data_IF_853387877380
#
_entry.id   IF_853387877380
#
_cell.length_a   1.000
_cell.length_b   1.000
_cell.length_c   1.000
_cell.angle_alpha   90.00
_cell.angle_beta   90.00
_cell.angle_gamma   90.00
#
_symmetry.space_group_name_H-M   'P 1'
#
loop_
_entity.id
_entity.type
_entity.pdbx_description
1 polymer ?
#
# COMPACT_ATOMS: atom_id res chain seq x y z
N UNK A 1 5.80 12.79 2.46
CA UNK A 1 5.92 11.28 1.96
C UNK A 1 6.81 11.27 0.93
N UNK A 2 7.63 10.51 0.81
CA UNK A 2 8.33 10.34 -0.28
C UNK A 2 7.70 8.77 -0.89
N UNK A 3 7.94 8.64 -1.83
CA UNK A 3 7.00 7.24 -2.79
C UNK A 3 8.36 6.76 -3.54
N UNK A 4 9.14 6.03 -3.26
CA UNK A 4 10.47 5.18 -4.14
C UNK A 4 9.40 4.40 -5.35
N UNK A 5 9.49 4.21 -6.52
CA UNK A 5 8.77 3.19 -7.31
C UNK A 5 9.84 2.28 -7.71
N UNK A 6 9.76 1.28 -7.73
CA UNK A 6 10.30 -0.40 -8.34
C UNK A 6 10.10 -1.13 -8.72
N UNK A 7 10.20 -1.98 -9.89
CA UNK A 7 9.44 -2.96 -10.43
C UNK A 7 10.78 -4.41 -9.71
N UNK A 8 9.67 -5.57 -9.04
CA UNK A 8 9.82 -6.60 -9.21
C UNK A 8 9.44 -7.95 -10.05
N UNK A 9 10.04 -8.03 -11.13
CA UNK A 9 9.53 -8.70 -12.06
C UNK A 9 8.60 -7.71 -12.73
N UNK A 10 7.28 -8.38 -12.81
CA UNK A 10 5.79 -7.66 -13.45
C UNK A 10 5.12 -7.01 -12.15
N UNK A 11 5.36 -6.39 -10.65
CA UNK A 11 4.98 -6.28 -9.64
C UNK A 11 5.72 -4.68 -9.54
N UNK A 12 4.62 -3.90 -9.36
CA UNK A 12 5.75 -2.20 -8.92
C UNK A 12 5.44 -2.65 -7.70
N UNK A 13 6.56 -2.30 -6.92
CA UNK A 13 6.66 -1.67 -5.62
C UNK A 13 6.65 -0.30 -5.14
N UNK A 14 5.84 -0.02 -4.31
CA UNK A 14 6.19 1.59 -3.83
C UNK A 14 6.66 1.55 -2.56
N UNK A 15 7.69 2.09 -2.25
CA UNK A 15 8.51 1.82 -0.91
C UNK A 15 7.49 3.32 -0.15
N UNK A 16 7.08 3.64 0.70
CA UNK A 16 6.72 4.12 1.25
C UNK A 16 7.27 5.06 2.50
N UNK A 17 7.81 5.88 2.50
CA UNK A 17 8.64 6.58 3.36
C UNK A 17 8.06 8.29 4.28
N UNK A 18 7.45 7.52 4.86
CA UNK A 18 7.01 8.75 5.80
C UNK A 18 5.40 8.04 6.54
N UNK A 19 4.94 9.42 7.41
CA UNK A 19 3.65 9.14 8.02
C UNK A 19 2.35 9.63 6.61
N UNK A 20 1.34 8.66 7.21
CA UNK A 20 -0.01 8.93 6.16
C UNK A 20 -0.84 9.55 7.04
N UNK A 21 -0.75 10.86 6.55
CA UNK A 21 -2.02 11.80 7.48
C UNK A 21 -2.41 12.57 6.75
N UNK A 22 -3.60 12.91 6.73
CA UNK A 22 -4.29 14.10 6.38
C UNK A 22 -3.27 15.22 6.15
N UNK A 23 -3.35 16.13 5.35
CA UNK A 23 -2.31 17.12 5.01
C UNK A 23 -0.91 16.46 4.64
N UNK A 24 -0.57 15.39 4.45
CA UNK A 24 0.63 14.57 5.16
C UNK A 24 0.65 13.43 4.23
N UNK A 25 1.29 13.11 2.96
CA UNK A 25 1.23 11.95 2.26
C UNK A 25 0.15 11.09 1.66
N UNK A 26 -1.30 11.50 2.17
CA UNK A 26 -2.45 10.94 1.34
C UNK A 26 -2.27 11.47 0.36
N UNK A 27 -2.18 12.42 -0.51
CA UNK A 27 -2.13 13.39 -1.89
C UNK A 27 -1.17 12.27 -2.67
N UNK A 28 0.03 12.33 -1.92
CA UNK A 28 1.05 11.82 -2.80
C UNK A 28 0.44 9.95 -3.19
N UNK A 29 0.20 9.78 -2.24
CA UNK A 29 -0.32 7.95 -2.55
C UNK A 29 -1.42 7.76 -3.13
N UNK A 30 -2.09 9.22 -3.39
CA UNK A 30 -3.71 8.71 -4.40
C UNK A 30 -2.63 9.21 -5.66
N UNK A 31 -1.97 10.33 -5.68
CA UNK A 31 -1.14 10.82 -7.31
C UNK A 31 -0.78 9.13 -7.77
N UNK A 32 0.42 8.84 -6.97
CA UNK A 32 0.90 7.72 -7.28
C UNK A 32 -0.01 5.97 -7.73
N UNK A 33 -0.93 6.00 -6.76
CA UNK A 33 -1.68 4.81 -7.45
C UNK A 33 -2.41 5.31 -8.70
N UNK A 34 -3.07 6.50 -9.05
CA UNK A 34 -3.58 6.64 -10.17
C UNK A 34 -2.49 6.96 -11.11
N UNK A 35 -1.60 7.42 -11.28
CA UNK A 35 -0.35 7.22 -11.91
C UNK A 35 -0.21 5.71 -12.52
N UNK A 36 -0.28 4.88 -11.23
CA UNK A 36 0.23 3.71 -11.30
C UNK A 36 -1.22 3.08 -12.30
N UNK A 37 -2.06 3.21 -12.51
CA UNK A 37 -3.59 2.78 -12.87
C UNK A 37 -3.49 3.09 -14.68
N UNK A 38 -3.10 4.29 -14.90
CA UNK A 38 -2.82 4.85 -16.02
C UNK A 38 -1.69 4.16 -16.94
N UNK A 39 -0.68 4.01 -16.14
CA UNK A 39 0.42 2.99 -16.96
C UNK A 39 0.02 1.74 -16.76
N UNK A 40 -1.10 1.33 -16.77
CA UNK A 40 -1.48 -0.66 -16.30
C UNK A 40 -0.59 -1.04 -15.64
N UNK A 41 0.13 -0.31 -14.75
CA UNK A 41 0.66 -0.98 -13.53
C UNK A 41 -0.27 -1.82 -12.32
N UNK A 42 -0.72 -3.07 -12.56
CA UNK A 42 -2.14 -2.94 -11.67
C UNK A 42 -1.90 -3.86 -10.66
N UNK A 43 -0.60 -4.57 -10.50
CA UNK A 43 0.05 -5.57 -9.93
C UNK A 43 0.54 -4.73 -8.41
N UNK A 44 0.10 -4.20 -7.55
CA UNK A 44 1.41 -3.46 -6.47
C UNK A 44 1.12 -3.72 -5.54
N UNK A 45 2.10 -3.47 -4.61
CA UNK A 45 2.79 -4.05 -3.23
C UNK A 45 3.71 -2.47 -3.07
N UNK A 46 2.80 -2.58 -1.64
CA UNK A 46 3.02 -0.83 -0.73
C UNK A 46 3.99 -1.80 0.42
N UNK A 47 4.72 -1.37 0.32
CA UNK A 47 6.30 -1.67 1.27
C UNK A 47 6.02 -0.56 2.68
N UNK A 48 5.49 -0.83 3.51
CA UNK A 48 5.39 0.13 4.83
C UNK A 48 6.72 -0.18 5.72
N UNK A 49 7.67 -1.08 5.49
CA UNK A 49 8.76 -0.73 6.39
C UNK A 49 8.93 0.53 6.66
N UNK A 50 9.00 1.46 6.94
CA UNK A 50 9.05 2.96 6.57
C UNK A 50 7.95 3.61 7.05
N UNK A 51 7.06 3.25 7.37
CA UNK A 51 5.85 3.91 7.58
C UNK A 51 5.42 3.91 9.03
N UNK A 52 5.55 4.74 10.19
CA UNK A 52 5.86 4.26 11.33
C UNK A 52 4.21 4.50 11.60
N UNK A 53 3.40 5.28 11.16
CA UNK A 53 1.93 5.45 11.22
C UNK A 53 1.04 5.97 10.35
N UNK A 54 -0.31 5.97 10.61
CA UNK A 54 -1.11 6.54 9.56
C UNK A 54 -2.41 6.67 10.37
N UNK A 55 -3.00 7.68 10.70
CA UNK A 55 -4.03 8.35 11.11
C UNK A 55 -5.73 7.65 10.25
N UNK A 56 -7.21 7.75 10.74
CA UNK A 56 -7.95 7.56 9.67
C UNK A 56 -8.14 7.87 8.73
N UNK A 57 -7.84 9.47 8.31
CA UNK A 57 -7.96 9.48 6.74
C UNK A 57 -6.55 8.56 5.91
N UNK A 58 -5.68 8.66 6.60
CA UNK A 58 -4.55 7.47 5.85
C UNK A 58 -5.05 6.44 5.69
N UNK A 59 -5.22 5.61 7.18
CA UNK A 59 -6.26 4.15 6.89
C UNK A 59 -7.17 4.35 5.19
N UNK A 60 -8.17 5.46 5.79
CA UNK A 60 -9.23 5.10 4.73
C UNK A 60 -8.18 5.71 3.09
N UNK A 61 -7.30 6.02 3.18
CA UNK A 61 -6.74 6.01 1.49
C UNK A 61 -6.23 4.95 0.86
N UNK A 62 -5.50 3.80 2.48
CA UNK A 62 -5.02 2.56 1.82
C UNK A 62 -5.87 1.37 1.79
N UNK A 63 -7.37 1.79 2.13
CA UNK A 63 -8.26 1.77 1.60
C UNK A 63 -8.89 1.71 0.24
N UNK A 64 -8.76 2.90 -0.24
CA UNK A 64 -9.15 3.42 -0.81
C UNK A 64 -8.18 2.84 -2.49
N UNK A 65 -7.10 3.09 -2.22
CA UNK A 65 -6.20 1.91 -2.93
C UNK A 65 -6.30 1.21 -3.69
N UNK A 66 -6.72 -0.11 -2.46
CA UNK A 66 -7.34 -1.12 -2.92
C UNK A 66 -8.35 -1.54 -3.62
N UNK A 67 -9.44 -0.61 -3.22
CA UNK A 67 -10.64 -0.67 -3.76
C UNK A 67 -10.52 0.05 -5.10
N UNK A 68 -9.82 0.37 -5.42
CA UNK A 68 -9.96 1.59 -6.70
C UNK A 68 -8.62 0.32 -7.38
N UNK A 69 -7.96 -0.50 -7.12
CA UNK A 69 -7.28 -1.13 -7.96
C UNK A 69 -7.98 -2.19 -8.23
N UNK A 70 -8.49 -2.86 -7.24
CA UNK A 70 -9.19 -4.32 -7.71
C UNK A 70 -10.65 -4.19 -8.07
N UNK A 71 -11.13 -2.68 -8.63
CA UNK A 71 -11.90 -2.03 -9.17
C UNK A 71 -11.67 -2.25 -10.82
N UNK A 72 -10.38 -2.23 -10.96
CA UNK A 72 -9.51 -1.72 -12.24
C UNK A 72 -9.09 -2.80 -12.90
N UNK A 73 -9.16 -3.91 -12.38
CA UNK A 73 -8.38 -5.23 -12.52
C UNK A 73 -7.47 -5.27 -11.90
N UNK A 74 -6.97 -4.98 -11.03
CA UNK A 74 -5.93 -5.13 -10.27
C UNK A 74 -5.81 -5.61 -8.80
N UNK A 75 -4.89 -5.65 -8.25
CA UNK A 75 -4.43 -5.92 -6.80
C UNK A 75 -3.44 -5.09 -5.83
N UNK A 76 -3.60 -4.96 -4.45
CA UNK A 76 -2.52 -4.20 -3.59
C UNK A 76 -2.56 -5.26 -2.70
N UNK A 77 -1.10 -5.60 -2.38
CA UNK A 77 -0.57 -6.39 -1.50
C UNK A 77 0.46 -5.39 -0.65
N UNK A 78 0.57 -5.63 1.08
CA UNK A 78 1.32 -4.82 1.57
C UNK A 78 2.32 -5.56 2.17
N UNK A 79 4.03 -5.16 1.94
CA UNK A 79 4.85 -5.99 2.99
C UNK A 79 5.28 -5.21 4.18
N UNK A 80 5.62 -5.56 4.82
CA UNK A 80 6.72 -5.45 6.13
C UNK A 80 6.08 -4.09 6.81
N UNK A 81 4.71 -4.45 7.45
CA UNK A 81 4.03 -3.61 8.49
C UNK A 81 5.11 -3.71 9.88
N UNK A 82 4.64 -2.50 10.24
CA UNK A 82 5.22 -1.88 11.63
C UNK A 82 4.16 -2.49 12.58
N UNK A 83 4.24 -3.21 13.57
CA UNK A 83 3.89 -3.25 14.51
C UNK A 83 3.07 -2.29 14.43
N UNK A 84 3.34 -1.10 15.32
CA UNK A 84 1.53 -0.08 15.65
C UNK A 84 0.67 -0.32 13.93
N UNK A 85 1.14 0.18 12.83
CA UNK A 85 0.16 -0.13 11.86
C UNK A 85 -0.73 -1.80 11.64
N UNK A 86 0.19 -2.77 11.91
CA UNK A 86 -0.30 -4.03 12.04
C UNK A 86 -1.32 -4.10 13.10
N UNK A 87 -0.98 -3.26 14.38
CA UNK A 87 -2.26 -3.63 15.24
C UNK A 87 -3.51 -2.87 15.13
N UNK A 88 -3.03 -1.27 14.06
CA UNK A 88 -3.90 -0.38 14.01
C UNK A 88 -5.07 -1.17 12.64
N UNK A 89 -4.63 -2.04 12.15
CA UNK A 89 -5.51 -3.11 11.02
C UNK A 89 -6.03 -4.08 11.87
N UNK A 90 -5.65 -4.35 12.35
CA UNK A 90 -6.16 -5.77 13.56
C UNK A 90 -7.22 -5.26 14.01
N UNK A 91 -7.18 -3.88 15.25
CA UNK A 91 -8.48 -3.07 15.83
C UNK A 91 -9.46 -3.05 14.95
N UNK A 92 -9.38 -2.57 13.97
CA UNK A 92 -10.28 -1.92 12.97
C UNK A 92 -10.55 -3.11 11.97
N UNK A 93 -10.00 -4.62 12.33
CA UNK A 93 -10.60 -5.74 11.75
C UNK A 93 -9.95 -5.82 9.90
N UNK A 94 -9.55 -4.78 9.52
CA UNK A 94 -9.06 -4.53 8.12
C UNK A 94 -7.67 -5.41 7.85
N UNK A 95 -7.11 -5.77 8.71
CA UNK A 95 -5.85 -6.80 8.63
C UNK A 95 -6.62 -7.73 7.63
N UNK A 96 -7.94 -8.57 7.81
CA UNK A 96 -8.47 -9.30 6.56
C UNK A 96 -8.93 -9.05 5.59
N UNK A 97 -8.72 -7.95 5.32
CA UNK A 97 -8.68 -7.51 3.88
C UNK A 97 -7.78 -7.37 3.31
N UNK A 98 -6.76 -6.77 3.77
CA UNK A 98 -5.36 -6.98 2.97
C UNK A 98 -4.53 -8.27 3.32
N UNK A 99 -3.82 -8.59 1.99
CA UNK A 99 -3.14 -9.89 1.72
C UNK A 99 -1.52 -8.90 2.29
N UNK A 100 -1.00 -9.91 3.53
CA UNK A 100 0.04 -9.25 4.17
C UNK A 100 0.92 -10.10 4.05
N UNK A 101 2.55 -9.53 3.64
CA UNK A 101 3.59 -10.29 3.67
C UNK A 101 4.85 -9.34 4.76
N UNK A 102 5.85 -10.65 5.34
CA UNK A 102 7.28 -10.02 5.57
C UNK A 102 7.95 -9.99 4.68
N UNK A 103 7.46 -11.00 3.79
CA UNK A 103 8.97 -11.36 2.77
C UNK A 103 8.42 -10.35 1.35
N UNK A 104 9.32 -9.80 0.73
CA UNK A 104 8.60 -9.09 -0.47
C UNK A 104 8.71 -10.09 -1.65
N UNK A 105 9.30 -11.47 -1.74
CA UNK A 105 9.31 -12.22 -2.34
C UNK A 105 8.23 -13.45 -2.73
N UNK A 106 7.84 -13.71 -1.29
CA UNK A 106 6.63 -14.37 -1.21
C UNK A 106 5.80 -13.29 -1.56
N UNK A 107 5.19 -12.10 -1.54
CA UNK A 107 4.19 -11.12 -1.79
C UNK A 107 4.16 -11.26 -3.32
N UNK A 108 5.52 -10.91 -4.37
CA UNK A 108 5.53 -10.77 -5.75
C UNK A 108 4.90 -12.57 -6.28
N UNK A 109 5.42 -13.68 -5.61
CA UNK A 109 4.83 -14.57 -6.22
C UNK A 109 3.72 -15.31 -6.13
N UNK A 110 2.89 -13.95 -5.29
CA UNK A 110 1.48 -14.64 -4.59
C UNK A 110 0.99 -14.09 -5.69
N UNK A 111 1.02 -13.15 -6.55
CA UNK A 111 0.38 -12.81 -7.84
C UNK A 111 -0.48 -13.28 -8.76
#
# INVERSE_FOLDING_TARGET
MKIEKRKNGNVMIFDLKGKILIGDGIDELREAINDSIKANEKKLILNFDQVPYLDSTGLGEVVRSYTTLKKEGGMVKIINLTQKVHDLLSVTKLITVFETFEDEDKAVNSF
#
